data_IF_745361608831
#
_entry.id   IF_745361608831
#
_cell.length_a   1.000
_cell.length_b   1.000
_cell.length_c   1.000
_cell.angle_alpha   90.00
_cell.angle_beta   90.00
_cell.angle_gamma   90.00
#
_symmetry.space_group_name_H-M   'P 1'
#
loop_
_entity.id
_entity.type
_entity.pdbx_description
1 polymer ?
#
# COMPACT_ATOMS: atom_id res chain seq x y z
N UNK A 1 -3.12 -14.06 5.19
CA UNK A 1 -3.14 -12.66 6.14
C UNK A 1 -1.68 -12.81 6.94
N UNK A 2 -0.80 -11.70 6.57
CA UNK A 2 0.48 -11.21 6.78
C UNK A 2 0.89 -9.86 7.30
N UNK A 3 1.47 -9.56 8.46
CA UNK A 3 1.20 -8.18 8.81
C UNK A 3 2.27 -7.75 8.94
N UNK A 4 2.87 -6.40 8.84
CA UNK A 4 4.05 -6.09 8.85
C UNK A 4 4.16 -4.59 10.02
N UNK A 5 5.00 -3.84 10.18
CA UNK A 5 5.13 -2.52 10.10
C UNK A 5 5.59 -1.74 9.11
N UNK A 6 5.15 -0.40 9.48
CA UNK A 6 5.87 0.16 8.05
C UNK A 6 7.14 0.24 8.31
N UNK A 7 7.97 0.21 9.18
CA UNK A 7 9.65 0.44 8.76
C UNK A 7 9.91 -0.62 8.31
N UNK A 8 9.41 -2.00 9.13
CA UNK A 8 10.04 -3.19 7.79
C UNK A 8 9.67 -3.46 6.32
N UNK A 9 8.82 -2.75 6.43
CA UNK A 9 8.18 -2.55 4.93
C UNK A 9 8.32 -1.90 3.72
N UNK A 10 8.64 -0.25 4.79
CA UNK A 10 8.52 0.87 3.73
C UNK A 10 10.01 1.41 4.11
N UNK A 11 10.40 1.02 5.36
CA UNK A 11 11.59 1.91 6.02
C UNK A 11 12.77 1.71 5.35
N UNK A 12 12.73 0.59 4.70
CA UNK A 12 14.13 0.05 4.52
C UNK A 12 14.32 0.21 2.97
N UNK A 13 15.87 -0.66 1.96
CA UNK A 13 15.42 -0.61 0.61
C UNK A 13 14.55 -1.32 0.23
N UNK A 14 13.66 -1.45 -0.32
CA UNK A 14 12.82 -2.45 -0.93
C UNK A 14 12.27 -1.82 -2.36
N UNK A 15 12.16 -2.68 -3.31
CA UNK A 15 11.91 -3.09 -5.08
C UNK A 15 10.23 -3.21 -4.89
N UNK A 16 9.63 -2.82 -6.22
CA UNK A 16 8.69 -3.02 -6.55
C UNK A 16 8.75 -4.71 -6.66
N UNK A 17 9.52 -5.23 -6.84
CA UNK A 17 9.46 -7.04 -6.34
C UNK A 17 9.19 -7.58 -5.33
N UNK A 18 9.86 -6.75 -4.59
CA UNK A 18 9.32 -7.25 -3.41
C UNK A 18 8.06 -7.13 -2.90
N UNK A 19 7.81 -6.18 -3.21
CA UNK A 19 6.08 -5.64 -2.76
C UNK A 19 4.97 -7.35 -3.80
N UNK A 20 5.61 -7.28 -5.33
CA UNK A 20 4.65 -8.05 -5.60
C UNK A 20 5.03 -9.65 -5.26
N UNK A 21 6.03 -9.92 -4.91
CA UNK A 21 5.88 -10.78 -3.96
C UNK A 21 5.09 -11.52 -3.24
N UNK A 22 5.07 -10.57 -2.20
CA UNK A 22 4.02 -10.42 -1.07
C UNK A 22 2.64 -10.41 -2.05
N UNK A 23 2.51 -9.76 -2.59
CA UNK A 23 0.63 -9.92 -3.13
C UNK A 23 0.61 -11.64 -3.87
N UNK A 24 1.72 -12.22 -4.14
CA UNK A 24 1.72 -12.97 -4.71
C UNK A 24 1.15 -14.45 -3.74
N UNK A 25 2.03 -14.18 -2.35
CA UNK A 25 1.70 -15.35 -1.40
C UNK A 25 -0.11 -14.90 -0.42
N UNK A 26 -0.37 -13.74 -0.59
CA UNK A 26 -1.27 -13.06 0.46
C UNK A 26 -2.26 -12.61 -0.18
N UNK A 27 -3.20 -12.93 0.52
CA UNK A 27 -4.86 -12.23 0.12
C UNK A 27 -4.94 -10.68 0.81
N UNK A 28 -4.57 -10.46 2.15
CA UNK A 28 -4.39 -9.50 2.92
C UNK A 28 -3.25 -9.04 4.08
N UNK A 29 -2.95 -8.07 3.29
CA UNK A 29 -1.91 -7.08 4.45
C UNK A 29 -2.07 -6.63 5.11
N UNK A 30 -1.97 -6.57 6.53
CA UNK A 30 -2.15 -5.64 7.81
C UNK A 30 -0.75 -5.00 8.01
N UNK A 31 -0.85 -3.39 7.58
CA UNK A 31 0.00 -2.51 7.72
C UNK A 31 -0.04 -1.76 9.12
N UNK A 32 0.82 -1.61 9.89
CA UNK A 32 0.63 -1.10 11.53
C UNK A 32 1.71 0.39 11.09
N UNK A 33 1.07 1.02 11.73
CA UNK A 33 2.29 2.71 12.31
C UNK A 33 2.70 3.18 11.01
N UNK A 34 1.63 3.47 10.33
CA UNK A 34 2.24 4.25 8.93
C UNK A 34 1.79 5.27 9.45
N UNK A 35 3.01 6.44 9.65
CA UNK A 35 3.00 7.89 9.98
C UNK A 35 2.92 9.07 9.47
N UNK A 36 2.94 9.84 9.74
CA UNK A 36 3.07 11.03 8.46
C UNK A 36 4.20 11.36 7.98
N UNK A 37 4.86 11.56 6.92
CA UNK A 37 6.17 11.42 6.28
C UNK A 37 6.30 12.72 5.89
N UNK A 38 6.78 13.40 6.42
CA UNK A 38 7.28 14.90 5.74
C UNK A 38 8.46 14.64 4.52
N UNK A 39 8.85 15.82 4.04
CA UNK A 39 9.71 15.95 2.80
C UNK A 39 11.05 14.65 2.84
N UNK A 40 11.57 15.03 4.55
CA UNK A 40 12.82 14.12 4.48
C UNK A 40 12.41 12.38 4.41
N UNK A 41 11.10 12.04 4.39
CA UNK A 41 10.70 10.76 4.26
C UNK A 41 10.51 10.34 2.74
N UNK A 42 10.99 11.04 1.81
CA UNK A 42 10.26 10.66 0.26
C UNK A 42 10.71 9.44 -0.03
N UNK A 43 11.68 8.87 0.29
CA UNK A 43 12.14 7.09 -0.37
C UNK A 43 10.80 6.42 0.35
N UNK A 44 10.52 7.02 1.67
CA UNK A 44 9.72 6.06 2.20
C UNK A 44 8.59 6.54 2.02
N UNK A 45 7.89 7.32 1.18
CA UNK A 45 6.76 7.96 0.92
C UNK A 45 6.17 6.91 -0.57
N UNK A 46 7.50 7.24 -1.43
CA UNK A 46 7.64 6.51 -2.85
C UNK A 46 7.82 4.76 -2.67
N UNK A 47 8.04 3.88 -1.76
CA UNK A 47 8.11 3.12 -1.25
C UNK A 47 6.77 2.90 -0.72
N UNK A 48 6.34 3.12 -0.23
CA UNK A 48 4.50 3.26 0.49
C UNK A 48 3.46 3.79 -0.91
N UNK A 49 4.01 3.98 -1.83
CA UNK A 49 3.21 4.36 -3.05
C UNK A 49 3.06 3.05 -3.65
N UNK A 50 4.47 2.60 -4.20
CA UNK A 50 4.90 0.97 -5.23
C UNK A 50 4.19 -0.04 -4.10
N UNK A 51 3.68 0.25 -3.19
CA UNK A 51 3.12 -0.96 -2.00
C UNK A 51 1.91 -0.70 -2.49
N UNK A 52 0.95 0.40 -2.54
CA UNK A 52 -0.26 0.89 -2.26
C UNK A 52 -0.80 0.11 -4.27
N UNK A 53 0.17 0.68 -5.20
CA UNK A 53 -0.36 0.68 -6.40
C UNK A 53 -0.30 -1.24 -6.89
N UNK A 54 1.03 -2.03 -6.21
CA UNK A 54 1.22 -3.31 -6.51
C UNK A 54 -0.24 -4.46 -5.46
N UNK A 55 -0.94 -3.69 -4.66
CA UNK A 55 -1.70 -3.99 -3.92
C UNK A 55 -2.58 -3.71 -4.54
N UNK A 56 -3.44 -3.03 -5.26
CA UNK A 56 -4.23 -1.98 -5.75
C UNK A 56 -4.47 -2.98 -7.44
N UNK A 57 -3.42 -3.53 -7.39
CA UNK A 57 -3.42 -4.28 -9.03
C UNK A 57 -4.01 -5.47 -8.55
N UNK A 58 -3.14 -6.24 -7.67
CA UNK A 58 -3.78 -7.46 -7.50
C UNK A 58 -5.12 -8.02 -7.25
N UNK A 59 -5.92 -6.66 -6.55
CA UNK A 59 -6.85 -7.14 -5.52
C UNK A 59 -6.47 -7.55 -4.06
N UNK A 60 -5.25 -7.29 -3.53
CA UNK A 60 -5.08 -8.11 -1.96
C UNK A 60 -5.48 -6.93 -1.47
N UNK A 61 -6.10 -6.64 -0.30
CA UNK A 61 -6.43 -6.42 0.45
C UNK A 61 -5.51 -5.95 1.21
N UNK A 62 -5.99 -4.33 1.80
CA UNK A 62 -4.60 -3.91 2.55
C UNK A 62 -5.61 -2.80 3.68
N UNK A 63 -5.26 -3.24 4.94
CA UNK A 63 -5.65 -2.56 6.06
C UNK A 63 -4.80 -1.93 7.01
N UNK A 64 -4.39 -0.74 6.96
CA UNK A 64 -3.64 -0.24 7.58
C UNK A 64 -4.03 0.45 8.97
N UNK A 65 -2.71 0.94 9.84
CA UNK A 65 -3.32 1.85 10.83
C UNK A 65 -2.18 3.29 10.72
N UNK A 66 -2.79 4.02 10.83
CA UNK A 66 -2.02 6.04 10.46
C UNK A 66 -1.65 6.39 11.79
N UNK A 67 -1.01 7.44 11.57
CA UNK A 67 -1.17 8.27 12.41
C UNK A 67 -1.87 9.47 11.90
N UNK A 68 -2.68 9.62 10.90
CA UNK A 68 -3.18 10.74 10.18
C UNK A 68 -4.25 9.95 8.88
N UNK A 69 -5.01 11.06 8.75
CA UNK A 69 -5.70 10.55 7.50
C UNK A 69 -5.04 10.48 6.50
N UNK A 70 -5.30 9.37 5.43
CA UNK A 70 -4.72 9.10 4.47
C UNK A 70 -4.17 10.48 3.57
N UNK A 71 -5.31 11.76 3.63
CA UNK A 71 -5.03 12.59 3.24
C UNK A 71 -3.73 13.40 3.56
N UNK A 72 -3.26 13.28 4.47
CA UNK A 72 -2.54 13.80 5.28
C UNK A 72 -0.97 12.88 5.68
N UNK A 73 -1.14 11.99 4.86
CA UNK A 73 -0.20 11.06 5.11
C UNK A 73 1.07 11.88 4.34
N UNK A 74 1.02 12.23 3.27
CA UNK A 74 2.17 13.09 2.58
C UNK A 74 1.59 14.55 1.66
N UNK A 75 2.21 15.46 2.17
CA UNK A 75 1.71 16.56 1.78
C UNK A 75 2.55 17.49 1.25
N UNK A 76 3.87 17.24 1.45
CA UNK A 76 4.74 18.16 0.51
C UNK A 76 6.04 17.48 0.15
N UNK A 77 6.51 18.23 -0.73
CA UNK A 77 8.00 17.07 -1.18
C UNK A 77 7.71 16.63 -2.97
N UNK A 78 8.61 15.68 -3.40
CA UNK A 78 8.88 15.63 -4.36
C UNK A 78 7.43 14.64 -5.38
N UNK A 79 6.75 13.62 -4.49
CA UNK A 79 5.58 12.96 -4.80
C UNK A 79 4.33 13.92 -4.34
N UNK A 80 4.74 15.08 -4.10
CA UNK A 80 2.82 15.72 -3.45
C UNK A 80 1.90 15.76 -4.72
N UNK A 81 2.31 15.41 -5.79
CA UNK A 81 1.47 15.19 -6.81
C UNK A 81 0.84 14.36 -7.53
N UNK A 82 1.90 13.09 -6.52
CA UNK A 82 1.51 11.79 -7.38
C UNK A 82 0.41 11.22 -6.45
N UNK A 83 1.16 11.27 -5.09
CA UNK A 83 0.09 11.22 -3.66
C UNK A 83 -1.26 11.65 -3.78
N UNK A 84 -1.73 12.13 -4.14
CA UNK A 84 -3.39 11.92 -4.47
C UNK A 84 -3.99 11.50 -5.23
N UNK A 85 -3.16 10.34 -6.60
CA UNK A 85 -3.61 9.05 -6.61
C UNK A 85 -3.53 7.89 -5.90
N UNK A 86 -2.36 7.58 -4.82
CA UNK A 86 -2.17 7.24 -3.76
C UNK A 86 -3.28 6.88 -2.78
N UNK A 87 -3.75 8.07 -2.31
CA UNK A 87 -5.00 8.08 -1.65
C UNK A 87 -6.30 7.68 -2.32
N UNK A 88 -6.40 8.44 -3.51
CA UNK A 88 -7.78 7.90 -4.07
C UNK A 88 -7.65 5.98 -4.11
N UNK A 89 -6.44 5.31 -4.08
CA UNK A 89 -6.81 4.41 -4.37
C UNK A 89 -6.66 3.93 -2.78
N UNK A 90 -5.97 3.90 -2.13
CA UNK A 90 -6.47 3.80 -0.75
C UNK A 90 -8.18 3.87 -0.02
N UNK A 91 -8.56 5.17 -0.70
CA UNK A 91 -10.12 5.33 -0.68
C UNK A 91 -10.74 3.95 -1.24
N UNK A 92 -10.53 3.56 -2.04
CA UNK A 92 -11.55 2.57 -2.92
C UNK A 92 -11.18 1.58 -2.72
N UNK A 93 -9.80 1.60 -2.40
CA UNK A 93 -9.77 0.15 -1.51
C UNK A 93 -9.86 -0.45 -0.19
N UNK A 94 -10.97 0.76 0.21
CA UNK A 94 -12.24 0.67 1.56
C UNK A 94 -13.53 0.47 0.80
N UNK A 95 -13.81 0.66 -0.43
CA UNK A 95 -15.20 0.14 -1.03
C UNK A 95 -15.90 -0.89 -0.49
N UNK A 96 -16.99 -1.42 -0.64
CA UNK A 96 -17.07 -2.91 -0.93
C UNK A 96 -17.16 -3.40 -2.11
N UNK A 97 -17.06 -2.78 -3.31
CA UNK A 97 -16.98 -3.15 -4.39
C UNK A 97 -15.28 -3.80 -3.91
N UNK A 98 -14.59 -3.34 -3.98
CA UNK A 98 -13.01 -3.93 -3.81
C UNK A 98 -12.66 -5.11 -3.07
N UNK A 99 -13.89 -4.83 -1.99
CA UNK A 99 -13.73 -5.72 -1.10
C UNK A 99 -14.58 -7.59 -1.28
N UNK A 100 -14.89 -6.76 -1.92
CA UNK A 100 -16.13 -8.42 -2.42
C UNK A 100 -15.16 -8.95 -3.70
N UNK A 101 -14.01 -8.40 -4.33
CA UNK A 101 -13.61 -8.88 -5.32
C UNK A 101 -12.61 -10.04 -5.17
N UNK A 102 -12.26 -11.16 -5.75
CA UNK A 102 -11.21 -11.68 -5.64
C UNK A 102 -9.97 -11.53 -5.63
N UNK A 103 -9.11 -12.19 -4.96
CA UNK A 103 -7.55 -11.59 -5.22
C UNK A 103 -7.19 -11.93 -6.90
N UNK A 104 -6.86 -11.21 -7.65
CA UNK A 104 -6.10 -11.13 -8.77
C UNK A 104 -5.14 -11.73 -9.25
N UNK A 105 -5.25 -13.18 -9.58
CA UNK A 105 -4.04 -13.82 -9.92
C UNK A 105 -3.78 -14.40 -11.24
N UNK A 106 -2.51 -14.48 -11.33
CA UNK A 106 -2.28 -15.17 -12.97
C UNK A 106 -2.44 -16.62 -13.37
N UNK A 107 -2.66 -17.32 -12.20
CA UNK A 107 -2.04 -18.98 -12.68
C UNK A 107 -3.69 -19.20 -11.85
N UNK A 108 -4.27 -19.31 -12.27
CA UNK A 108 -5.85 -20.24 -11.74
C UNK A 108 -6.99 -19.76 -11.51
N UNK A 109 -6.46 -19.42 -10.89
CA UNK A 109 -8.45 -19.09 -9.95
C UNK A 109 -8.06 -19.53 -8.72
N UNK A 110 -7.34 -19.92 -7.88
CA UNK A 110 -7.30 -20.29 -6.81
C UNK A 110 -7.72 -20.12 -5.77
N UNK A 111 -8.20 -18.85 -5.63
CA UNK A 111 -8.03 -17.94 -4.56
C UNK A 111 -9.46 -18.18 -3.93
#
# INVERSE_FOLDING_TARGET
VVWFDFKTLCGGPRSQNDYLEIATQFHTVLLSGVPHMPVRMASEARRFTWLVDVLYDRRVKLVLSAEVEPEGLYTEGPLSHEFPRTVSRLNEMQSAEFLSQGKRTVDTGLT
#
